data_IF_100044753142
#
_entry.id   IF_100044753142
#
_cell.length_a   1.000
_cell.length_b   1.000
_cell.length_c   1.000
_cell.angle_alpha   90.00
_cell.angle_beta   90.00
_cell.angle_gamma   90.00
#
_symmetry.space_group_name_H-M   'P 1'
#
loop_
_entity.id
_entity.type
_entity.pdbx_description
1 polymer ?
#
# COMPACT_ATOMS: atom_id res chain seq x y z
N UNK A 1 15.15 -21.12 -46.00
CA UNK A 1 14.59 -20.61 -44.76
C UNK A 1 15.21 -21.44 -43.53
N UNK A 2 15.75 -20.03 -42.45
CA UNK A 2 16.65 -20.46 -41.39
C UNK A 2 16.00 -19.81 -40.23
N UNK A 3 15.47 -20.65 -39.19
CA UNK A 3 15.02 -19.73 -37.74
C UNK A 3 16.09 -19.61 -37.00
N UNK A 4 15.87 -18.31 -36.94
CA UNK A 4 16.73 -17.57 -35.96
C UNK A 4 16.32 -17.89 -34.29
N UNK A 5 16.91 -18.39 -33.60
CA UNK A 5 16.72 -19.03 -32.16
C UNK A 5 17.14 -17.35 -31.44
N UNK A 6 16.33 -16.92 -31.08
CA UNK A 6 16.04 -15.80 -30.35
C UNK A 6 16.47 -16.11 -28.47
N UNK A 7 17.50 -16.12 -28.38
CA UNK A 7 17.35 -16.70 -26.76
C UNK A 7 17.12 -15.30 -25.76
N UNK A 8 16.29 -14.93 -25.07
CA UNK A 8 15.55 -14.19 -24.53
C UNK A 8 16.95 -14.56 -23.08
N UNK A 9 17.58 -13.59 -22.62
CA UNK A 9 18.69 -14.00 -21.67
C UNK A 9 17.64 -13.38 -20.35
N UNK A 10 16.99 -14.33 -19.49
CA UNK A 10 16.52 -13.93 -18.50
C UNK A 10 17.05 -13.04 -17.17
N UNK A 11 16.88 -11.83 -17.13
CA UNK A 11 17.08 -11.40 -15.58
C UNK A 11 16.81 -12.72 -14.55
N UNK A 12 17.78 -13.55 -14.34
CA UNK A 12 17.22 -14.40 -13.46
C UNK A 12 18.06 -13.86 -12.12
N UNK A 13 16.94 -12.87 -11.49
CA UNK A 13 17.61 -12.12 -10.28
C UNK A 13 16.35 -11.69 -9.01
N UNK A 14 15.55 -12.21 -8.74
CA UNK A 14 14.58 -11.76 -7.58
C UNK A 14 13.73 -12.76 -7.21
N UNK A 15 14.08 -13.90 -7.28
CA UNK A 15 14.05 -15.06 -6.51
C UNK A 15 14.71 -16.40 -5.91
N UNK A 16 15.90 -15.87 -5.43
CA UNK A 16 16.70 -16.79 -4.43
C UNK A 16 17.64 -15.95 -3.95
N UNK A 17 17.47 -16.72 -2.57
CA UNK A 17 18.34 -16.69 -1.45
C UNK A 17 19.21 -14.55 -1.41
N UNK A 18 19.44 -13.96 -0.72
CA UNK A 18 19.68 -12.87 0.43
C UNK A 18 18.59 -11.73 0.46
N UNK A 19 18.01 -11.60 1.36
CA UNK A 19 17.98 -10.06 1.43
C UNK A 19 18.69 -9.27 1.19
N UNK A 20 18.80 -8.33 0.39
CA UNK A 20 19.84 -7.36 -0.11
C UNK A 20 20.16 -6.11 1.84
N UNK A 21 20.98 -6.45 2.25
CA UNK A 21 21.37 -5.36 3.16
C UNK A 21 20.33 -3.83 2.83
N UNK A 22 20.02 -3.18 2.50
CA UNK A 22 19.37 -2.13 1.61
C UNK A 22 18.06 -2.55 2.12
N UNK A 23 17.44 -3.78 1.99
CA UNK A 23 15.85 -4.13 2.13
C UNK A 23 16.15 -4.61 3.47
N UNK A 24 17.06 -5.20 4.02
CA UNK A 24 16.85 -5.40 5.69
C UNK A 24 16.58 -3.83 6.19
N UNK A 25 17.44 -2.71 5.66
CA UNK A 25 18.14 -1.05 6.10
C UNK A 25 16.80 -0.46 6.38
N UNK A 26 15.66 -0.86 4.57
CA UNK A 26 14.17 -0.50 4.89
C UNK A 26 13.51 -0.63 5.82
N UNK A 27 13.20 -2.30 6.27
CA UNK A 27 12.57 -3.23 7.08
C UNK A 27 13.11 -2.54 8.16
N UNK A 28 14.07 -2.85 8.63
CA UNK A 28 14.91 -2.11 9.92
C UNK A 28 14.22 -0.43 10.48
N UNK A 29 14.52 0.37 9.29
CA UNK A 29 13.97 1.59 9.36
C UNK A 29 12.10 1.56 9.48
N UNK A 30 11.55 0.90 8.82
CA UNK A 30 9.73 1.00 8.67
C UNK A 30 9.83 -0.03 10.19
N UNK A 31 10.14 -0.80 10.91
CA UNK A 31 9.78 -1.07 12.06
C UNK A 31 10.10 -0.19 13.41
N UNK A 32 11.33 0.58 12.97
CA UNK A 32 11.74 1.12 14.17
C UNK A 32 10.48 2.60 14.08
N UNK A 33 10.30 2.94 12.69
CA UNK A 33 9.09 3.55 12.85
C UNK A 33 7.55 3.21 13.42
N UNK A 34 7.28 1.76 12.72
CA UNK A 34 6.23 1.35 13.91
C UNK A 34 6.25 1.40 15.43
N UNK A 35 7.62 1.16 15.99
CA UNK A 35 7.50 1.32 17.29
C UNK A 35 7.61 2.54 17.62
N UNK A 36 7.95 3.76 17.53
CA UNK A 36 8.10 5.32 17.34
C UNK A 36 7.17 5.45 17.91
N UNK A 37 5.96 5.60 16.31
CA UNK A 37 4.88 6.21 16.74
C UNK A 37 3.87 5.66 17.75
N UNK A 38 3.92 4.51 18.43
CA UNK A 38 3.30 3.66 19.26
C UNK A 38 3.78 4.15 20.68
N UNK A 39 5.04 4.32 20.37
CA UNK A 39 5.98 5.22 22.02
C UNK A 39 5.53 6.40 22.30
N UNK A 40 5.07 7.23 21.36
CA UNK A 40 4.68 8.25 21.33
C UNK A 40 3.40 9.11 22.34
N UNK A 41 2.64 7.82 22.13
CA UNK A 41 1.18 8.30 23.22
C UNK A 41 1.04 7.78 24.74
N UNK A 42 2.42 7.95 25.33
CA UNK A 42 2.52 7.18 26.69
C UNK A 42 3.44 8.02 27.70
N UNK A 43 3.99 9.09 26.90
CA UNK A 43 4.57 9.99 28.27
C UNK A 43 4.56 11.31 28.47
N UNK A 44 3.04 12.24 28.08
CA UNK A 44 2.92 13.44 29.21
C UNK A 44 2.29 13.14 29.98
N UNK A 45 2.24 12.91 30.93
CA UNK A 45 2.19 13.57 32.97
C UNK A 45 3.07 14.29 33.33
N UNK A 46 2.93 15.43 34.07
CA UNK A 46 1.98 16.25 34.13
C UNK A 46 2.19 17.87 34.13
N UNK A 47 1.38 18.48 34.44
CA UNK A 47 0.96 19.82 34.90
C UNK A 47 0.68 21.05 33.50
N UNK A 48 -0.54 21.05 33.30
CA UNK A 48 -1.37 22.39 33.05
C UNK A 48 -2.83 22.30 33.68
N UNK A 49 -3.58 22.28 34.74
CA UNK A 49 -4.83 22.78 34.67
C UNK A 49 -5.46 23.27 34.20
N UNK A 50 -5.48 23.15 32.59
CA UNK A 50 -7.00 23.77 31.96
C UNK A 50 -7.83 23.25 31.72
N UNK A 51 -9.21 23.00 31.89
CA UNK A 51 -10.42 22.39 31.56
C UNK A 51 -11.17 23.09 30.08
N UNK A 52 -9.89 22.65 29.00
CA UNK A 52 -10.82 23.06 27.73
C UNK A 52 -11.54 21.94 27.76
N UNK A 53 -12.94 22.25 26.98
CA UNK A 53 -13.71 21.69 27.20
C UNK A 53 -13.19 21.07 25.73
N UNK A 54 -13.14 19.40 25.42
CA UNK A 54 -12.69 18.79 24.71
C UNK A 54 -13.85 18.67 23.74
N UNK A 55 -14.29 19.70 22.95
CA UNK A 55 -14.83 19.41 21.62
C UNK A 55 -14.46 18.67 20.94
N UNK A 56 -15.09 17.92 20.22
CA UNK A 56 -15.09 16.78 19.50
C UNK A 56 -14.39 17.13 18.21
N UNK A 57 -13.44 16.78 17.58
CA UNK A 57 -12.72 17.57 16.59
C UNK A 57 -14.08 17.12 15.56
N UNK A 58 -13.78 18.30 14.56
CA UNK A 58 -14.99 17.76 13.08
C UNK A 58 -14.22 17.37 12.47
N UNK A 59 -15.22 16.63 10.99
CA UNK A 59 -14.87 15.30 10.47
C UNK A 59 -13.56 15.79 8.98
N UNK A 60 -13.72 17.32 8.90
CA UNK A 60 -12.46 17.94 8.21
C UNK A 60 -11.73 17.81 9.31
N UNK A 61 -11.34 18.50 10.51
CA UNK A 61 -10.17 18.07 11.29
C UNK A 61 -9.67 16.31 11.25
N UNK A 62 -10.70 15.91 11.38
CA UNK A 62 -9.99 14.42 11.36
C UNK A 62 -9.22 13.68 10.06
N UNK A 63 -10.37 13.93 9.27
CA UNK A 63 -9.51 14.00 7.52
C UNK A 63 -8.22 14.28 7.20
N UNK A 64 -8.29 16.04 7.68
CA UNK A 64 -6.78 16.85 7.68
C UNK A 64 -5.74 15.98 8.61
N UNK A 65 -6.01 15.27 9.59
CA UNK A 65 -5.34 15.16 10.15
C UNK A 65 -4.92 13.60 9.66
N UNK A 66 -5.41 12.94 9.38
CA UNK A 66 -5.23 11.70 8.70
C UNK A 66 -4.17 11.81 7.28
N UNK A 67 -4.61 12.48 6.55
CA UNK A 67 -3.80 12.77 5.39
C UNK A 67 -2.33 13.66 6.14
N UNK A 68 -2.37 14.09 6.71
CA UNK A 68 -1.39 14.94 7.37
C UNK A 68 -0.53 13.81 8.31
N UNK A 69 -0.43 12.87 8.55
CA UNK A 69 0.13 11.61 9.37
C UNK A 69 0.68 10.60 8.31
N UNK A 70 -0.28 10.57 6.55
CA UNK A 70 0.05 9.57 5.90
C UNK A 70 0.90 10.50 5.02
N UNK A 71 1.14 11.94 4.98
CA UNK A 71 1.93 12.51 4.01
C UNK A 71 3.33 13.22 4.95
N UNK A 72 3.31 12.69 6.35
CA UNK A 72 4.67 12.77 7.24
C UNK A 72 5.68 11.21 7.35
N UNK A 73 4.27 10.82 7.25
CA UNK A 73 4.60 9.30 7.29
C UNK A 73 5.73 8.65 5.80
N UNK A 74 4.80 9.59 4.53
CA UNK A 74 5.73 9.02 3.31
C UNK A 74 6.85 9.88 3.18
N UNK A 75 6.57 10.93 3.72
CA UNK A 75 8.31 11.50 3.84
C UNK A 75 9.30 11.02 4.14
N UNK A 76 9.18 10.47 5.21
CA UNK A 76 10.20 9.49 6.08
C UNK A 76 10.68 8.72 5.42
N UNK A 77 10.04 8.00 4.46
CA UNK A 77 10.70 7.10 3.33
C UNK A 77 11.00 7.52 2.29
N UNK A 78 11.08 9.02 1.63
CA UNK A 78 11.43 9.73 0.91
C UNK A 78 12.50 8.88 -0.18
N UNK A 79 13.36 8.69 0.72
CA UNK A 79 14.71 7.84 0.17
C UNK A 79 14.57 6.73 -0.84
N UNK A 80 13.47 5.82 -0.85
CA UNK A 80 13.31 4.37 -0.72
C UNK A 80 12.16 5.17 -2.09
N UNK A 81 11.44 6.14 -2.19
CA UNK A 81 10.30 5.94 -3.03
C UNK A 81 10.62 7.49 -4.08
N UNK A 82 10.43 6.82 -5.60
CA UNK A 82 10.05 8.02 -6.81
C UNK A 82 9.55 9.09 -6.46
N UNK A 83 9.92 10.22 -6.93
CA UNK A 83 9.20 11.35 -7.27
C UNK A 83 7.88 11.44 -7.81
N UNK A 84 7.59 10.51 -8.25
CA UNK A 84 6.62 11.15 -9.48
C UNK A 84 5.32 9.92 -8.56
N UNK A 85 5.34 8.34 -7.73
CA UNK A 85 5.13 7.78 -6.88
C UNK A 85 4.49 8.73 -5.86
N UNK A 86 5.47 9.58 -5.03
CA UNK A 86 5.21 10.33 -3.69
C UNK A 86 3.85 11.21 -4.12
N UNK A 87 4.23 11.66 -5.04
CA UNK A 87 3.50 12.81 -5.84
C UNK A 87 1.90 12.32 -6.36
N UNK A 88 2.14 11.37 -6.89
CA UNK A 88 0.36 10.59 -7.32
C UNK A 88 -0.06 10.05 -6.09
N UNK A 89 0.69 9.72 -4.80
CA UNK A 89 0.02 8.99 -3.55
C UNK A 89 -0.71 10.14 -2.82
N UNK A 90 0.22 11.30 -2.94
CA UNK A 90 -0.38 12.15 -2.01
C UNK A 90 -1.59 13.06 -3.01
N UNK A 91 -1.85 13.03 -4.47
CA UNK A 91 -3.01 13.46 -5.26
C UNK A 91 -3.66 12.78 -4.54
N UNK A 92 -3.54 10.98 -4.79
CA UNK A 92 -4.78 10.42 -4.47
C UNK A 92 -4.92 10.24 -2.69
N UNK A 93 -4.26 10.58 -2.14
CA UNK A 93 -4.51 10.79 -0.10
C UNK A 93 -5.69 11.85 -0.09
N UNK A 94 -5.08 13.29 -0.75
CA UNK A 94 -6.00 14.06 -0.57
C UNK A 94 -7.47 14.16 -1.42
N UNK A 95 -7.96 13.74 -2.41
CA UNK A 95 -9.02 13.15 -3.31
C UNK A 95 -9.85 12.51 -2.12
N UNK A 96 -9.40 11.19 -1.88
CA UNK A 96 -10.11 10.07 -1.06
C UNK A 96 -10.35 11.00 -0.13
N UNK A 97 -9.69 11.58 0.73
CA UNK A 97 -10.06 12.80 2.27
C UNK A 97 -11.05 13.52 1.86
N UNK A 98 -11.39 13.84 0.78
CA UNK A 98 -12.02 15.10 -0.05
C UNK A 98 -13.69 15.21 1.12
N UNK A 99 -13.29 16.39 2.05
CA UNK A 99 -14.70 16.29 3.01
C UNK A 99 -16.04 16.56 2.15
N UNK A 100 -16.08 17.21 1.80
CA UNK A 100 -16.99 17.58 0.80
C UNK A 100 -18.29 15.90 -0.18
N UNK A 101 -17.12 15.03 -0.09
CA UNK A 101 -17.88 13.53 -0.61
C UNK A 101 -17.33 12.63 0.59
N UNK A 102 -17.39 12.74 1.78
CA UNK A 102 -16.90 12.11 2.68
C UNK A 102 -18.34 11.57 3.16
N UNK A 103 -18.06 9.93 3.47
CA UNK A 103 -19.35 9.54 4.49
C UNK A 103 -19.24 9.47 5.54
N UNK A 104 -20.09 10.07 6.35
CA UNK A 104 -20.25 10.11 7.86
C UNK A 104 -19.49 8.60 8.38
N UNK A 105 -20.11 7.54 8.10
CA UNK A 105 -20.08 6.47 8.49
C UNK A 105 -18.68 5.58 8.50
N UNK A 106 -17.87 6.16 7.02
CA UNK A 106 -16.46 5.87 6.75
C UNK A 106 -15.53 5.87 7.53
N UNK A 107 -14.63 5.05 8.12
CA UNK A 107 -13.31 5.68 8.67
C UNK A 107 -12.19 6.30 7.87
N UNK A 108 -11.63 7.53 8.05
CA UNK A 108 -10.40 7.88 7.62
C UNK A 108 -9.07 6.76 7.56
N UNK A 109 -8.28 7.20 6.77
CA UNK A 109 -7.07 6.21 6.62
C UNK A 109 -6.20 5.74 7.77
N UNK A 110 -6.72 4.81 8.07
CA UNK A 110 -5.76 3.45 9.21
C UNK A 110 -4.12 3.63 8.66
N UNK A 111 -3.53 4.82 9.97
CA UNK A 111 -1.98 4.81 9.69
C UNK A 111 -1.40 3.12 9.47
N UNK A 112 -1.49 1.75 10.13
CA UNK A 112 -1.17 0.98 10.50
C UNK A 112 -0.95 0.29 8.92
N UNK A 113 -2.55 0.14 8.52
CA UNK A 113 -2.94 -0.53 7.33
C UNK A 113 -2.25 0.16 6.15
N UNK A 114 -1.51 1.51 6.10
CA UNK A 114 -1.00 2.22 5.44
C UNK A 114 0.66 1.67 5.22
N UNK A 115 1.03 1.80 6.79
CA UNK A 115 2.61 1.58 6.42
C UNK A 115 2.56 -0.29 6.09
N UNK A 116 1.95 -0.77 6.22
CA UNK A 116 1.90 -2.49 5.80
C UNK A 116 1.76 -2.25 3.63
N UNK A 117 0.97 -1.20 3.89
CA UNK A 117 0.91 -1.06 2.06
C UNK A 117 2.30 -0.44 1.38
N UNK A 118 3.06 0.37 2.21
CA UNK A 118 4.18 1.05 1.71
C UNK A 118 5.18 0.27 2.14
N UNK A 119 5.40 -0.54 3.19
CA UNK A 119 6.21 -1.41 3.07
C UNK A 119 6.17 -2.31 1.79
N UNK A 120 4.82 -3.16 1.44
CA UNK A 120 4.65 -3.88 0.39
C UNK A 120 5.58 -3.16 -0.74
N UNK A 121 5.06 -1.98 -1.08
CA UNK A 121 5.29 -1.07 -2.40
C UNK A 121 6.74 -0.95 -1.96
N UNK A 122 7.43 -0.79 -1.25
CA UNK A 122 9.07 -0.73 -1.47
C UNK A 122 9.68 -2.22 -1.44
N UNK A 123 9.26 -3.07 -1.04
CA UNK A 123 9.36 -4.35 -1.38
C UNK A 123 9.00 -5.06 -2.38
N UNK A 124 8.10 -4.98 -3.34
CA UNK A 124 7.67 -5.18 -3.97
C UNK A 124 8.45 -4.32 -5.45
N UNK A 125 8.40 -3.09 -5.00
CA UNK A 125 8.81 -2.12 -6.37
C UNK A 125 8.18 -2.33 -8.03
N UNK A 126 7.13 -2.24 -7.37
CA UNK A 126 6.00 -2.44 -8.44
C UNK A 126 6.39 -1.42 -9.70
N UNK A 127 6.73 -1.42 -10.94
CA UNK A 127 6.70 -1.32 -12.58
C UNK A 127 5.41 -0.39 -12.94
N UNK A 128 4.07 -0.64 -12.45
CA UNK A 128 2.89 -0.21 -12.60
C UNK A 128 2.19 0.24 -11.27
N UNK A 129 2.50 1.93 -11.06
CA UNK A 129 1.12 2.00 -10.58
C UNK A 129 -0.22 1.56 -10.40
N UNK A 130 -0.99 1.24 -9.17
CA UNK A 130 -2.03 1.26 -8.79
C UNK A 130 -2.94 2.42 -8.70
N UNK A 131 -4.24 1.88 -9.09
CA UNK A 131 -4.93 3.37 -8.78
C UNK A 131 -5.20 3.21 -7.13
N UNK A 132 -5.64 4.00 -5.94
CA UNK A 132 -6.02 3.81 -4.62
C UNK A 132 -7.73 4.13 -4.92
N UNK A 133 -7.62 3.58 -3.36
CA UNK A 133 -9.20 3.68 -2.39
C UNK A 133 -8.52 3.42 -1.07
N UNK A 134 -9.84 3.75 -0.65
CA UNK A 134 -10.16 3.03 0.64
C UNK A 134 -11.18 2.75 1.04
N UNK A 135 -11.17 1.32 1.66
CA UNK A 135 -12.84 0.50 2.81
C UNK A 135 -13.15 1.56 3.36
N UNK A 136 -14.30 1.07 3.71
CA UNK A 136 -15.44 1.96 4.87
C UNK A 136 -14.48 1.71 6.17
N UNK A 137 -13.90 1.00 6.38
CA UNK A 137 -12.91 0.99 7.70
C UNK A 137 -11.18 1.81 8.02
N UNK A 138 -11.26 2.28 6.55
CA UNK A 138 -10.12 3.18 6.26
C UNK A 138 -8.84 2.28 5.90
N UNK A 139 -9.19 1.12 5.59
CA UNK A 139 -7.94 0.56 4.86
C UNK A 139 -7.22 0.99 3.52
N UNK A 140 -6.58 1.04 3.42
CA UNK A 140 -6.19 1.10 1.26
C UNK A 140 -6.17 0.01 0.77
N UNK A 141 -6.46 0.48 0.12
CA UNK A 141 -6.84 -0.68 -1.53
C UNK A 141 -5.69 -0.05 -2.00
N UNK A 142 -5.19 -1.15 -3.09
CA UNK A 142 -4.64 -1.61 -4.55
C UNK A 142 -5.64 -1.81 -5.54
N UNK A 143 -5.21 -1.10 -6.36
CA UNK A 143 -5.92 -1.63 -7.93
C UNK A 143 -5.15 -1.50 -8.71
N UNK A 144 -5.09 -2.87 -9.85
CA UNK A 144 -4.34 -2.89 -11.07
C UNK A 144 -5.73 -3.77 -12.59
N UNK A 145 -5.55 -3.38 -13.30
CA UNK A 145 -6.31 -3.53 -14.12
C UNK A 145 -5.55 -3.78 -15.30
N UNK A 146 -5.63 -5.23 -16.12
CA UNK A 146 -4.95 -5.33 -17.56
C UNK A 146 -6.12 -5.74 -18.14
N UNK A 147 -6.67 -4.86 -19.65
CA UNK A 147 -7.72 -4.77 -20.31
C UNK A 147 -8.80 -5.53 -19.37
N UNK A 148 -9.33 -6.59 -19.60
CA UNK A 148 -10.40 -6.85 -18.76
C UNK A 148 -10.34 -7.25 -17.48
N UNK A 149 -8.66 -8.01 -17.29
CA UNK A 149 -8.19 -8.42 -16.08
C UNK A 149 -8.30 -7.50 -14.62
N UNK A 150 -8.61 -7.96 -13.46
CA UNK A 150 -8.50 -7.15 -12.02
C UNK A 150 -7.84 -7.58 -10.95
N UNK A 151 -7.06 -7.06 -10.29
CA UNK A 151 -6.13 -7.15 -9.22
C UNK A 151 -6.54 -6.21 -8.31
N UNK A 152 -7.25 -6.78 -6.87
CA UNK A 152 -7.24 -5.54 -5.85
C UNK A 152 -6.76 -6.67 -4.99
N UNK A 153 -5.92 -5.63 -3.93
CA UNK A 153 -5.23 -5.70 -2.88
C UNK A 153 -6.02 -4.80 -1.96
N UNK A 154 -6.20 -4.75 -0.53
CA UNK A 154 -6.58 -4.19 0.14
C UNK A 154 -5.77 -4.55 1.61
N UNK A 155 -5.23 -3.79 2.52
CA UNK A 155 -4.10 -4.13 3.19
C UNK A 155 -4.81 -3.32 4.62
N UNK A 156 -3.90 -4.21 5.37
CA UNK A 156 -4.40 -4.37 7.02
C UNK A 156 -3.45 -4.35 7.80
N UNK A 157 -3.66 -3.76 9.01
CA UNK A 157 -2.83 -3.41 9.72
C UNK A 157 -1.91 -4.62 9.59
N UNK A 158 -0.37 -4.79 10.85
CA UNK A 158 0.43 -5.72 11.32
C UNK A 158 0.52 -7.03 9.61
N UNK A 159 0.89 -5.88 8.50
CA UNK A 159 1.29 -7.01 7.28
C UNK A 159 0.46 -8.19 6.61
N UNK A 160 -1.07 -7.78 6.99
CA UNK A 160 -2.11 -8.72 6.47
C UNK A 160 -1.84 -7.92 4.97
N UNK A 161 -3.00 -8.89 4.41
CA UNK A 161 -3.31 -8.26 3.35
C UNK A 161 -4.51 -9.48 2.59
N UNK A 162 -5.29 -8.80 1.77
CA UNK A 162 -6.76 -9.26 1.30
C UNK A 162 -6.40 -9.31 -0.24
N UNK A 163 -6.69 -10.17 -0.83
CA UNK A 163 -7.15 -9.83 -2.07
C UNK A 163 -7.47 -10.73 -3.30
N UNK A 164 -8.45 -9.99 -4.47
CA UNK A 164 -9.24 -10.60 -5.13
C UNK A 164 -8.22 -10.38 -6.89
N UNK A 165 -8.73 -11.43 -7.31
CA UNK A 165 -8.28 -11.43 -8.88
C UNK A 165 -9.75 -11.85 -9.95
N UNK A 166 -9.57 -11.07 -10.45
CA UNK A 166 -10.81 -11.08 -12.02
C UNK A 166 -9.91 -11.67 -13.04
N UNK A 167 -9.60 -12.29 -13.71
CA UNK A 167 -9.67 -13.18 -15.35
C UNK A 167 -10.81 -13.33 -16.24
N UNK A 168 -10.30 -12.95 -17.38
CA UNK A 168 -11.39 -13.73 -18.06
C UNK A 168 -10.60 -14.75 -18.62
N UNK A 169 -11.12 -15.85 -18.89
CA UNK A 169 -11.20 -17.09 -19.66
C UNK A 169 -12.03 -17.67 -20.39
N UNK A 170 -12.04 -17.77 -21.42
CA UNK A 170 -12.81 -19.01 -22.21
C UNK A 170 -13.98 -17.75 -22.92
N UNK A 171 -13.83 -16.32 -23.00
CA UNK A 171 -15.05 -15.28 -22.34
C UNK A 171 -15.97 -15.14 -21.32
N UNK A 172 -15.56 -16.30 -20.01
CA UNK A 172 -16.01 -15.73 -18.81
C UNK A 172 -15.19 -15.26 -17.63
N UNK A 173 -15.73 -14.54 -17.04
CA UNK A 173 -14.86 -14.46 -15.43
C UNK A 173 -15.01 -15.23 -14.58
N UNK A 174 -13.51 -15.69 -14.14
CA UNK A 174 -13.39 -16.77 -13.30
C UNK A 174 -12.48 -15.71 -11.97
N UNK A 175 -12.77 -15.94 -11.08
CA UNK A 175 -12.48 -14.99 -9.44
C UNK A 175 -11.92 -15.84 -8.49
N UNK A 176 -10.82 -15.52 -8.02
CA UNK A 176 -9.97 -16.12 -7.01
C UNK A 176 -9.33 -14.76 -5.76
N UNK A 177 -10.25 -15.22 -4.57
CA UNK A 177 -9.68 -14.04 -3.67
C UNK A 177 -8.77 -14.86 -2.16
N UNK A 178 -8.09 -14.33 -1.51
CA UNK A 178 -7.70 -14.98 -0.17
C UNK A 178 -7.15 -13.42 0.73
N UNK A 179 -6.56 -13.83 1.91
CA UNK A 179 -5.83 -13.68 2.91
C UNK A 179 -4.32 -13.96 3.07
N UNK A 180 -3.29 -13.69 2.99
CA UNK A 180 -2.47 -13.60 3.36
C UNK A 180 -1.47 -12.30 4.10
N UNK A 181 -0.21 -12.66 4.50
CA UNK A 181 0.91 -11.49 4.71
C UNK A 181 1.26 -10.78 3.70
N UNK A 182 1.19 -9.63 3.86
CA UNK A 182 2.59 -9.22 2.47
C UNK A 182 3.21 -9.54 1.99
N UNK A 183 4.32 -10.30 2.47
CA UNK A 183 5.61 -11.17 2.42
C UNK A 183 5.45 -12.37 1.56
N UNK A 184 4.01 -12.77 1.49
CA UNK A 184 3.54 -13.65 0.61
C UNK A 184 2.77 -13.20 -0.55
N UNK A 185 2.67 -12.43 -0.53
CA UNK A 185 1.88 -12.14 -1.29
C UNK A 185 1.95 -12.30 -3.47
N UNK A 186 3.48 -12.21 -3.23
CA UNK A 186 3.49 -12.93 -4.61
C UNK A 186 3.61 -14.22 -4.61
N UNK A 187 3.49 -15.12 -3.98
CA UNK A 187 3.23 -16.32 -3.94
C UNK A 187 1.96 -17.03 -4.09
N UNK A 188 1.18 -16.66 -3.17
CA UNK A 188 0.23 -16.57 -3.40
C UNK A 188 -0.53 -16.15 -4.64
N UNK A 189 -0.25 -14.93 -5.36
CA UNK A 189 -0.61 -14.65 -6.92
C UNK A 189 -0.19 -15.14 -7.60
N UNK A 190 1.48 -16.09 -7.39
CA UNK A 190 1.89 -16.99 -8.55
C UNK A 190 1.19 -17.79 -9.77
N UNK A 191 -0.03 -18.11 -9.49
CA UNK A 191 -1.17 -18.88 -9.82
C UNK A 191 -2.06 -18.02 -11.34
N UNK A 192 -2.20 -16.51 -10.92
CA UNK A 192 -2.59 -15.93 -11.42
C UNK A 192 -1.69 -14.67 -12.16
N UNK A 193 -0.44 -15.46 -12.84
CA UNK A 193 0.55 -14.28 -13.50
C UNK A 193 0.50 -12.95 -12.79
N UNK A 194 0.94 -12.63 -11.33
CA UNK A 194 1.11 -11.56 -10.75
C UNK A 194 1.56 -10.23 -11.70
N UNK A 195 2.68 -10.69 -12.61
CA UNK A 195 3.50 -9.79 -13.55
C UNK A 195 2.75 -9.28 -14.91
N UNK A 196 1.28 -9.77 -15.48
CA UNK A 196 0.55 -9.27 -15.79
C UNK A 196 -0.31 -7.75 -15.50
N UNK A 197 -0.30 -7.83 -13.81
CA UNK A 197 -1.06 -6.23 -13.51
C UNK A 197 -0.03 -5.55 -13.31
N UNK A 198 1.54 -5.98 -12.66
CA UNK A 198 2.50 -5.68 -12.14
C UNK A 198 3.28 -4.97 -12.91
N UNK A 199 3.91 -5.13 -13.76
CA UNK A 199 5.12 -5.34 -14.72
C UNK A 199 4.37 -5.13 -15.85
N UNK A 200 4.56 -3.68 -17.08
CA UNK A 200 4.21 -3.93 -18.33
C UNK A 200 4.55 -4.51 -18.97
N UNK A 201 4.19 -5.41 -20.03
CA UNK A 201 4.66 -6.06 -21.13
C UNK A 201 4.87 -5.24 -22.65
N UNK A 202 6.43 -5.12 -22.21
CA UNK A 202 7.36 -4.12 -23.31
C UNK A 202 6.62 -4.52 -24.54
#
# INVERSE_FOLDING_TARGET
MSAKNISIEFKKGYIDSAVSEETLEVRRHIDNLVVSSSSSLSNVSAESNNTKLLLKPTIEEVLFDARADIKVLTSTLSMHLDDAFRKSLFEQVDLIHDPDDWDETDSPINSDAFKSFIRWYILSSPGVKPGYGLSSTGNIIAMWFDNKDKLLIEFFPYDKARWLVSKVVDDEFERASGTTKISRLFDVLAPYSPNDFFWQKE
#
